data_IF_508572220348
#
_entry.id   IF_508572220348
#
_cell.length_a   1.000
_cell.length_b   1.000
_cell.length_c   1.000
_cell.angle_alpha   90.00
_cell.angle_beta   90.00
_cell.angle_gamma   90.00
#
_symmetry.space_group_name_H-M   'P 1'
#
loop_
_entity.id
_entity.type
_entity.pdbx_description
1 polymer ?
#
# COMPACT_ATOMS: atom_id res chain seq x y z
N UNK A 1 -1.53 41.70 8.81
CA UNK A 1 -2.73 40.10 8.68
C UNK A 1 -2.25 39.72 9.83
N UNK A 2 -3.13 39.64 10.95
CA UNK A 2 -2.91 38.53 12.13
C UNK A 2 -3.85 37.35 11.66
N UNK A 3 -3.17 36.55 11.03
CA UNK A 3 -4.15 35.18 11.04
C UNK A 3 -4.95 34.69 12.75
N UNK A 4 -5.74 34.41 12.59
CA UNK A 4 -6.33 33.63 13.63
C UNK A 4 -5.82 32.35 14.95
N UNK A 5 -5.91 32.52 16.12
CA UNK A 5 -5.19 31.87 16.69
C UNK A 5 -5.62 29.96 16.07
N UNK A 6 -7.19 30.04 16.05
CA UNK A 6 -7.73 28.51 15.88
C UNK A 6 -7.01 28.50 14.52
N UNK A 7 -6.76 28.75 13.46
CA UNK A 7 -6.24 28.50 12.07
C UNK A 7 -5.37 28.14 12.47
N UNK A 8 -4.44 28.24 13.20
CA UNK A 8 -2.66 28.58 13.70
C UNK A 8 -2.61 26.92 14.81
N UNK A 9 -4.01 26.66 15.28
CA UNK A 9 -3.67 25.39 16.39
C UNK A 9 -4.51 24.47 14.82
N UNK A 10 -5.16 24.81 13.98
CA UNK A 10 -5.87 23.96 12.75
C UNK A 10 -4.98 23.58 11.76
N UNK A 11 -4.34 24.46 11.82
CA UNK A 11 -3.02 24.16 10.77
C UNK A 11 -1.42 23.68 11.62
N UNK A 12 -1.26 23.76 13.13
CA UNK A 12 -0.41 23.44 14.20
C UNK A 12 -1.10 21.38 14.44
N UNK A 13 -2.62 21.39 13.84
CA UNK A 13 -3.24 20.40 14.51
C UNK A 13 -2.75 18.71 13.55
N UNK A 14 -2.85 17.80 14.13
CA UNK A 14 -2.63 16.38 13.72
C UNK A 14 -2.60 15.99 12.03
N UNK A 15 -3.80 17.17 12.32
CA UNK A 15 -4.54 17.21 10.52
C UNK A 15 -3.10 17.34 9.73
N UNK A 16 -2.24 18.30 9.94
CA UNK A 16 -1.08 19.05 8.81
C UNK A 16 -0.14 18.11 8.79
N UNK A 17 0.19 17.46 10.16
CA UNK A 17 1.65 16.52 10.26
C UNK A 17 1.00 15.20 9.19
N UNK A 18 0.10 14.89 9.35
CA UNK A 18 -1.00 13.43 8.40
C UNK A 18 -0.45 13.71 6.95
N UNK A 19 -1.19 15.65 6.85
CA UNK A 19 -1.19 16.21 5.32
C UNK A 19 0.68 15.97 5.10
N UNK A 20 1.42 16.12 5.99
CA UNK A 20 2.52 15.87 5.28
C UNK A 20 3.05 14.76 5.01
N UNK A 21 2.37 13.65 5.27
CA UNK A 21 3.04 12.35 4.92
C UNK A 21 3.00 12.23 3.19
N UNK A 22 4.33 11.62 2.97
CA UNK A 22 4.33 11.44 1.33
C UNK A 22 3.07 10.97 0.89
N UNK A 23 2.56 10.07 1.59
CA UNK A 23 1.83 8.98 1.18
C UNK A 23 0.31 9.72 0.91
N UNK A 24 -0.03 10.39 1.98
CA UNK A 24 -1.40 11.24 2.08
C UNK A 24 -1.21 11.69 1.08
N UNK A 25 -0.69 12.65 0.53
CA UNK A 25 -0.01 13.42 -0.40
C UNK A 25 -0.37 13.18 -1.99
N UNK A 26 0.18 11.64 -1.84
CA UNK A 26 -0.20 11.25 -3.26
C UNK A 26 -1.24 10.06 -3.70
N UNK A 27 -2.31 10.00 -2.16
CA UNK A 27 -3.81 9.83 -2.37
C UNK A 27 -4.13 10.68 -2.93
N UNK A 28 -4.33 11.94 -2.31
CA UNK A 28 -5.01 13.40 -2.62
C UNK A 28 -4.86 13.46 -3.92
N UNK A 29 -3.59 13.46 -4.55
CA UNK A 29 -3.65 13.92 -6.02
C UNK A 29 -4.07 12.66 -6.89
N UNK A 30 -4.23 11.31 -6.46
CA UNK A 30 -4.79 10.14 -7.03
C UNK A 30 -6.02 10.68 -7.13
N UNK A 31 -7.09 10.71 -6.03
CA UNK A 31 -8.49 11.23 -5.72
C UNK A 31 -8.99 12.48 -6.50
N UNK A 32 -7.75 13.75 -6.44
CA UNK A 32 -8.08 14.69 -7.54
C UNK A 32 -8.08 14.14 -9.13
N UNK A 33 -7.07 13.79 -9.31
CA UNK A 33 -7.09 13.23 -10.64
C UNK A 33 -8.07 12.17 -11.08
N UNK A 34 -8.35 11.14 -10.84
CA UNK A 34 -9.95 9.90 -10.93
C UNK A 34 -11.32 11.12 -10.34
N UNK A 35 -11.35 12.30 -9.70
CA UNK A 35 -12.37 13.00 -9.77
C UNK A 35 -12.68 13.76 -11.16
N UNK A 36 -11.23 14.11 -11.60
CA UNK A 36 -11.52 15.51 -12.52
C UNK A 36 -11.54 14.21 -13.95
N UNK A 37 -11.31 12.88 -14.12
CA UNK A 37 -11.68 12.15 -14.87
C UNK A 37 -12.81 11.61 -15.40
N UNK A 38 -13.57 11.37 -14.37
CA UNK A 38 -15.07 11.20 -13.61
C UNK A 38 -15.76 12.07 -14.42
N UNK A 39 -15.68 13.50 -13.48
CA UNK A 39 -16.61 14.75 -13.32
C UNK A 39 -16.21 14.81 -14.95
N UNK A 40 -15.10 14.98 -16.00
CA UNK A 40 -15.32 15.65 -17.38
C UNK A 40 -16.08 14.41 -18.38
N UNK A 41 -15.93 13.46 -18.00
CA UNK A 41 -16.70 12.40 -18.64
C UNK A 41 -18.10 12.55 -18.82
N UNK A 42 -18.27 12.70 -17.52
CA UNK A 42 -20.16 12.24 -16.80
C UNK A 42 -20.58 13.74 -17.60
N UNK A 43 -19.84 14.59 -17.39
CA UNK A 43 -20.77 16.00 -17.72
C UNK A 43 -20.71 16.03 -19.49
N UNK A 44 -19.63 16.09 -20.03
CA UNK A 44 -19.31 16.43 -21.26
C UNK A 44 -18.95 15.35 -22.02
N UNK A 45 -18.50 14.08 -21.98
CA UNK A 45 -18.53 12.62 -22.22
C UNK A 45 -19.69 12.02 -23.12
N UNK A 46 -20.97 12.76 -22.90
CA UNK A 46 -21.99 11.97 -24.11
C UNK A 46 -22.79 13.52 -24.94
N UNK A 47 -22.53 13.37 -26.30
CA UNK A 47 -23.48 14.81 -26.43
C UNK A 47 -24.62 14.37 -27.40
N UNK A 48 -25.35 14.83 -28.09
CA UNK A 48 -26.61 14.74 -28.76
C UNK A 48 -25.66 14.94 -30.70
N UNK A 49 -26.46 13.82 -31.58
CA UNK A 49 -25.77 14.37 -32.91
C UNK A 49 -26.72 15.34 -33.15
N UNK A 50 -26.37 16.24 -34.98
CA UNK A 50 -27.20 17.31 -34.86
C UNK A 50 -29.08 16.34 -35.49
N UNK A 51 -28.26 15.67 -35.63
CA UNK A 51 -29.60 14.49 -36.63
C UNK A 51 -30.36 13.51 -35.77
N UNK A 52 -29.92 13.67 -34.41
CA UNK A 52 -30.72 12.56 -33.86
C UNK A 52 -30.38 12.78 -32.34
N UNK A 53 -31.60 12.89 -31.29
CA UNK A 53 -31.55 13.10 -29.38
C UNK A 53 -30.85 11.89 -29.35
N UNK A 54 -30.35 10.69 -29.61
CA UNK A 54 -29.47 10.15 -29.05
C UNK A 54 -27.65 10.63 -28.43
N UNK A 55 -27.78 10.42 -27.29
CA UNK A 55 -26.61 10.48 -26.74
C UNK A 55 -25.27 9.39 -27.02
N UNK A 56 -24.45 9.89 -27.45
CA UNK A 56 -23.27 9.45 -28.51
C UNK A 56 -22.06 9.51 -27.26
N UNK A 57 -20.96 9.11 -26.71
CA UNK A 57 -19.99 8.78 -26.42
C UNK A 57 -18.85 9.73 -27.41
N UNK A 58 -17.88 11.24 -26.54
CA UNK A 58 -17.51 11.36 -27.64
C UNK A 58 -15.87 11.03 -28.43
N UNK A 59 -15.83 9.62 -27.18
CA UNK A 59 -14.74 8.69 -27.26
C UNK A 59 -15.04 7.51 -29.17
N UNK A 60 -15.29 8.28 -29.67
CA UNK A 60 -15.63 7.33 -31.22
C UNK A 60 -16.82 6.77 -31.22
N UNK A 61 -17.78 7.64 -30.60
CA UNK A 61 -19.32 7.01 -30.43
C UNK A 61 -19.49 5.46 -29.78
N UNK A 62 -18.70 5.17 -29.08
CA UNK A 62 -18.18 4.01 -27.99
C UNK A 62 -18.61 4.32 -26.68
N UNK A 63 -19.75 3.73 -26.07
CA UNK A 63 -20.31 3.71 -25.08
C UNK A 63 -19.31 3.05 -23.92
N UNK A 64 -18.91 2.26 -24.51
CA UNK A 64 -17.73 1.40 -23.47
C UNK A 64 -16.80 2.24 -23.16
N UNK A 65 -16.57 3.03 -24.15
CA UNK A 65 -15.01 3.90 -23.59
C UNK A 65 -15.49 5.26 -22.99
N UNK A 66 -16.50 5.86 -22.37
CA UNK A 66 -17.50 6.60 -21.71
C UNK A 66 -17.52 5.72 -20.50
N UNK A 67 -18.07 4.72 -20.32
CA UNK A 67 -18.53 4.68 -19.54
C UNK A 67 -17.65 3.62 -18.55
N UNK A 68 -16.47 2.41 -19.20
CA UNK A 68 -15.19 2.41 -18.64
C UNK A 68 -14.86 3.62 -17.44
N UNK A 69 -13.86 5.08 -18.49
CA UNK A 69 -13.25 5.85 -17.88
C UNK A 69 -14.00 6.42 -16.82
N UNK A 70 -15.72 6.60 -16.48
CA UNK A 70 -16.58 6.89 -15.67
C UNK A 70 -16.57 5.86 -14.45
N UNK A 71 -16.67 4.67 -14.83
CA UNK A 71 -16.32 3.58 -13.58
C UNK A 71 -15.31 3.32 -13.23
N UNK A 72 -14.03 3.32 -13.85
CA UNK A 72 -12.69 3.15 -13.56
C UNK A 72 -12.16 4.72 -12.52
N UNK A 73 -12.63 5.80 -12.74
CA UNK A 73 -12.80 6.85 -12.27
C UNK A 73 -13.19 6.92 -10.82
N UNK A 74 -14.50 6.71 -10.92
CA UNK A 74 -15.45 6.63 -9.48
C UNK A 74 -14.67 5.64 -9.07
N UNK A 75 -14.03 4.54 -9.09
CA UNK A 75 -14.09 3.24 -8.14
C UNK A 75 -13.13 4.07 -7.40
N UNK A 76 -12.12 4.04 -8.31
CA UNK A 76 -10.47 4.68 -7.89
C UNK A 76 -10.80 6.17 -7.05
N UNK A 77 -11.70 7.25 -6.75
CA UNK A 77 -11.62 7.96 -6.30
C UNK A 77 -12.40 7.41 -4.56
N UNK A 78 -13.59 6.47 -4.90
CA UNK A 78 -13.69 5.82 -3.56
C UNK A 78 -12.98 5.26 -2.78
N UNK A 79 -11.57 4.19 -3.55
CA UNK A 79 -10.78 3.96 -3.13
C UNK A 79 -9.42 4.94 -2.07
N UNK A 80 -9.57 5.75 -3.27
CA UNK A 80 -8.73 6.94 -2.62
C UNK A 80 -9.46 7.00 -1.53
N UNK A 81 -10.67 7.74 -1.13
CA UNK A 81 -11.15 7.73 0.09
C UNK A 81 -11.16 7.33 1.29
N UNK A 82 -11.25 5.79 0.61
CA UNK A 82 -11.01 4.36 1.65
C UNK A 82 -9.53 4.46 2.40
N UNK A 83 -8.90 4.87 1.84
CA UNK A 83 -7.24 4.60 2.09
C UNK A 83 -6.99 6.02 3.24
N UNK A 84 -7.66 6.84 3.02
CA UNK A 84 -7.41 8.28 3.45
C UNK A 84 -8.43 8.03 4.78
N UNK A 85 -9.21 7.09 4.98
CA UNK A 85 -10.05 6.58 6.26
C UNK A 85 -9.10 6.02 6.90
N UNK A 86 -8.55 4.71 6.07
CA UNK A 86 -8.05 3.43 7.10
C UNK A 86 -6.62 4.86 7.46
N UNK A 87 -5.48 5.49 7.17
CA UNK A 87 -4.71 6.01 7.00
C UNK A 87 -4.87 7.08 8.52
N UNK A 88 -6.39 7.58 8.85
CA UNK A 88 -6.68 7.77 9.92
C UNK A 88 -7.18 6.63 11.04
N UNK A 89 -6.98 5.79 10.88
CA UNK A 89 -7.16 4.55 11.73
C UNK A 89 -5.72 3.97 12.37
N UNK A 90 -4.88 3.87 11.38
CA UNK A 90 -3.60 3.66 11.58
C UNK A 90 -2.60 4.30 12.99
N UNK A 91 -3.52 5.22 12.97
CA UNK A 91 -2.46 6.16 14.50
C UNK A 91 -3.29 5.32 15.73
N UNK A 92 -4.12 4.45 15.14
CA UNK A 92 -4.87 4.21 17.16
C UNK A 92 -4.73 2.50 16.60
N UNK A 93 -4.19 1.73 16.02
CA UNK A 93 -4.04 0.25 15.90
C UNK A 93 -2.57 -0.49 15.91
N UNK A 94 -2.98 -1.12 17.45
CA UNK A 94 -1.61 -1.13 18.30
C UNK A 94 -1.01 -2.84 17.77
N UNK A 95 -2.02 -3.05 16.32
CA UNK A 95 -1.42 -4.68 16.00
C UNK A 95 -0.69 -4.77 14.95
N UNK A 96 1.04 -5.14 14.78
CA UNK A 96 1.29 -5.31 13.78
C UNK A 96 1.24 -5.80 12.51
N UNK A 97 0.56 -6.82 12.67
CA UNK A 97 -0.38 -7.87 12.00
C UNK A 97 -1.51 -7.00 10.76
N UNK A 98 -2.39 -6.26 11.53
CA UNK A 98 -3.02 -5.57 10.63
C UNK A 98 -2.49 -4.45 9.47
N UNK A 99 -1.41 -3.93 10.65
CA UNK A 99 -0.85 -2.74 9.64
C UNK A 99 -0.16 -3.53 8.35
N UNK A 100 0.50 -4.52 8.77
CA UNK A 100 1.36 -4.82 7.24
C UNK A 100 0.28 -5.82 6.30
N UNK A 101 -0.80 -6.37 6.71
CA UNK A 101 -2.20 -6.78 5.77
C UNK A 101 -2.85 -5.80 4.88
N UNK A 102 -2.89 -4.00 5.79
CA UNK A 102 -3.11 -3.04 5.21
C UNK A 102 -2.53 -2.70 4.37
N UNK A 103 -1.11 -2.79 4.50
CA UNK A 103 0.22 -2.18 3.63
C UNK A 103 0.04 -2.58 2.42
N UNK A 104 0.13 -4.20 2.63
CA UNK A 104 -0.09 -5.13 1.26
C UNK A 104 -1.23 -5.02 1.06
N UNK A 105 -2.70 -4.95 1.42
CA UNK A 105 -3.80 -4.64 0.51
C UNK A 105 -3.44 -3.28 -0.36
N UNK A 106 -2.68 -2.29 0.28
CA UNK A 106 -2.59 -0.80 -0.10
C UNK A 106 -1.65 -0.98 -1.47
N UNK A 107 -0.85 -2.15 -1.49
CA UNK A 107 0.49 -1.71 -2.63
C UNK A 107 -0.15 -2.44 -3.49
N UNK A 108 -1.06 -3.78 -3.34
CA UNK A 108 -1.76 -4.68 -4.73
C UNK A 108 -2.74 -3.64 -5.46
N UNK A 109 -3.28 -2.57 -4.66
CA UNK A 109 -4.80 -1.96 -4.79
C UNK A 109 -3.49 -1.03 -5.70
N UNK A 110 -2.78 -0.48 -5.44
CA UNK A 110 -2.20 0.85 -6.29
C UNK A 110 -1.57 0.01 -7.81
N UNK A 111 -0.84 -1.11 -7.28
CA UNK A 111 -0.48 -1.39 -8.88
C UNK A 111 -1.24 -2.34 -9.86
N UNK A 112 -2.96 -2.49 -9.14
CA UNK A 112 -3.88 -2.58 -9.62
C UNK A 112 -4.54 -1.59 -10.66
N UNK A 113 -4.98 -0.49 -9.63
CA UNK A 113 -4.67 0.84 -10.56
C UNK A 113 -3.87 1.24 -11.43
N UNK A 114 -2.47 1.06 -10.95
CA UNK A 114 -1.29 1.44 -12.30
C UNK A 114 -1.88 1.07 -13.77
N UNK A 115 -2.25 -0.23 -13.55
CA UNK A 115 -2.25 -1.39 -14.98
C UNK A 115 -3.46 -0.62 -15.37
N UNK A 116 -4.52 -0.92 -14.80
CA UNK A 116 -5.94 0.31 -14.99
C UNK A 116 -6.00 1.08 -15.54
N UNK A 117 -5.51 2.40 -15.61
CA UNK A 117 -4.96 3.64 -15.80
C UNK A 117 -4.08 3.58 -17.04
N UNK A 118 -3.14 2.65 -17.21
CA UNK A 118 -2.07 2.47 -18.20
C UNK A 118 -3.25 1.70 -19.33
N UNK A 119 -3.70 0.69 -19.29
CA UNK A 119 -4.86 0.00 -20.05
C UNK A 119 -5.83 1.01 -20.53
N UNK A 120 -6.19 1.83 -19.71
CA UNK A 120 -7.21 3.21 -19.77
C UNK A 120 -6.88 4.22 -20.90
N UNK A 121 -5.58 4.52 -20.43
CA UNK A 121 -5.02 5.55 -21.40
C UNK A 121 -5.01 4.97 -23.11
N UNK A 122 -3.91 3.91 -22.61
CA UNK A 122 -4.26 3.40 -23.75
C UNK A 122 -5.67 3.18 -25.09
N UNK A 123 -6.61 2.60 -24.41
CA UNK A 123 -8.12 2.77 -24.76
C UNK A 123 -8.40 3.85 -25.56
N UNK A 124 -8.25 5.01 -24.49
CA UNK A 124 -9.15 6.10 -24.74
C UNK A 124 -7.88 6.96 -25.67
N UNK A 125 -6.78 6.81 -25.86
CA UNK A 125 -5.99 7.29 -26.66
C UNK A 125 -6.73 6.82 -28.11
N UNK A 126 -6.64 5.57 -27.87
CA UNK A 126 -6.74 4.68 -29.60
C UNK A 126 -8.55 5.38 -29.80
N UNK A 127 -9.41 5.24 -29.45
CA UNK A 127 -10.68 5.94 -29.45
C UNK A 127 -10.83 7.19 -29.30
N UNK A 128 -10.24 8.16 -29.09
CA UNK A 128 -9.81 9.52 -29.65
C UNK A 128 -9.14 9.56 -30.99
N UNK A 129 -8.03 8.95 -31.17
CA UNK A 129 -7.41 8.90 -32.00
C UNK A 129 -8.66 8.39 -33.66
N UNK A 130 -9.69 7.87 -33.71
CA UNK A 130 -10.56 7.44 -34.23
C UNK A 130 -11.95 8.28 -34.02
N UNK A 131 -11.72 9.15 -33.29
CA UNK A 131 -13.32 10.43 -33.50
C UNK A 131 -12.78 11.63 -34.33
N UNK A 132 -13.95 11.50 -35.55
CA UNK A 132 -13.95 12.94 -36.27
C UNK A 132 -14.25 13.97 -35.76
N UNK A 133 -13.66 14.61 -36.75
CA UNK A 133 -12.78 16.27 -35.93
C UNK A 133 -13.86 17.87 -35.64
N UNK A 134 -15.46 17.34 -36.41
CA UNK A 134 -15.81 18.01 -36.68
C UNK A 134 -17.41 18.25 -36.30
N UNK A 135 -18.07 17.17 -35.57
CA UNK A 135 -19.25 17.08 -34.73
C UNK A 135 -19.09 17.39 -33.37
N UNK A 136 -17.90 17.37 -32.55
CA UNK A 136 -18.01 17.87 -30.82
C UNK A 136 -17.33 18.86 -30.62
N UNK A 137 -17.30 19.88 -30.62
CA UNK A 137 -16.82 21.04 -30.51
C UNK A 137 -16.81 21.30 -29.00
N UNK A 138 -17.89 20.98 -28.62
CA UNK A 138 -18.04 21.61 -27.13
C UNK A 138 -17.50 20.65 -26.11
N UNK A 139 -17.46 18.98 -26.40
CA UNK A 139 -17.19 18.23 -25.52
C UNK A 139 -15.38 17.83 -25.40
N UNK A 140 -14.47 18.00 -26.51
CA UNK A 140 -13.37 18.20 -27.34
C UNK A 140 -12.45 18.17 -26.00
N UNK A 141 -11.96 19.27 -24.94
CA UNK A 141 -11.39 19.62 -24.31
C UNK A 141 -11.71 18.96 -22.89
N UNK A 142 -12.79 18.44 -22.84
CA UNK A 142 -13.26 17.62 -21.62
C UNK A 142 -12.41 15.93 -21.75
N UNK A 143 -12.53 15.72 -22.71
CA UNK A 143 -12.24 14.40 -23.14
C UNK A 143 -10.28 14.76 -23.54
N UNK A 144 -10.53 15.55 -23.88
CA UNK A 144 -8.29 16.10 -23.97
C UNK A 144 -8.19 15.83 -22.83
N UNK A 145 -8.71 16.29 -21.34
CA UNK A 145 -8.56 16.91 -20.07
C UNK A 145 -8.28 15.36 -19.68
N UNK A 146 -9.59 14.55 -19.54
CA UNK A 146 -9.65 13.20 -19.58
C UNK A 146 -8.61 12.32 -19.76
N UNK A 147 -8.05 12.41 -20.88
CA UNK A 147 -7.20 11.52 -21.56
C UNK A 147 -5.69 12.23 -20.87
N UNK A 148 -5.72 13.35 -20.90
CA UNK A 148 -3.85 13.56 -19.76
C UNK A 148 -4.17 13.43 -18.69
N UNK A 149 -5.34 13.41 -18.06
CA UNK A 149 -5.37 13.00 -16.42
C UNK A 149 -5.34 11.30 -16.14
N UNK A 150 -5.92 10.76 -17.28
CA UNK A 150 -5.74 9.36 -17.70
C UNK A 150 -3.86 9.01 -17.45
N UNK A 151 -3.29 9.32 -18.18
CA UNK A 151 -1.70 9.87 -18.25
C UNK A 151 -1.27 10.00 -17.01
N UNK A 152 -1.25 10.97 -16.34
CA UNK A 152 -0.66 11.77 -15.09
C UNK A 152 -0.99 10.45 -13.80
N UNK A 153 -2.12 9.85 -13.99
CA UNK A 153 -2.11 9.57 -12.75
C UNK A 153 -1.83 7.89 -12.96
N UNK A 154 -0.97 7.22 -13.97
CA UNK A 154 -0.14 6.32 -14.01
C UNK A 154 1.13 6.57 -13.15
N UNK A 155 1.61 7.50 -13.46
CA UNK A 155 3.03 7.85 -12.46
C UNK A 155 2.51 8.10 -10.70
N UNK A 156 1.39 8.71 -10.81
CA UNK A 156 0.86 8.47 -9.59
C UNK A 156 0.91 7.62 -8.56
N UNK A 157 -0.04 6.48 -9.14
CA UNK A 157 -0.20 5.05 -8.62
C UNK A 157 0.83 4.43 -8.88
N UNK A 158 1.69 4.78 -9.65
CA UNK A 158 3.40 3.73 -9.86
C UNK A 158 4.16 4.37 -8.51
N UNK A 159 4.11 5.76 -8.39
CA UNK A 159 4.89 6.11 -7.14
C UNK A 159 4.00 5.82 -5.52
N UNK A 160 2.99 5.94 -5.58
CA UNK A 160 2.30 5.07 -4.32
C UNK A 160 2.07 3.67 -4.55
N UNK A 161 2.62 3.11 -5.08
CA UNK A 161 3.14 1.23 -5.13
C UNK A 161 4.81 1.27 -4.82
N UNK A 162 4.73 2.67 -5.26
CA UNK A 162 6.40 2.08 -4.75
C UNK A 162 6.84 2.74 -3.03
N UNK A 163 6.11 3.77 -2.67
CA UNK A 163 6.22 4.27 -1.61
C UNK A 163 5.46 2.74 -0.57
N UNK A 164 4.46 2.37 -0.93
CA UNK A 164 3.97 1.15 -0.35
C UNK A 164 4.59 -0.04 -0.11
N UNK A 165 5.45 -0.42 -1.21
CA UNK A 165 6.41 -1.49 -1.39
C UNK A 165 7.31 -1.02 0.28
N UNK A 166 8.51 0.31 -0.26
CA UNK A 166 9.35 0.84 1.06
C UNK A 166 8.33 0.63 2.13
N UNK A 167 7.34 0.91 2.45
CA UNK A 167 6.86 0.18 3.88
C UNK A 167 6.69 -1.07 4.19
N UNK A 168 6.30 -1.67 3.57
CA UNK A 168 6.07 -2.87 3.60
C UNK A 168 7.91 -3.74 3.61
N UNK A 169 8.89 -3.61 3.08
CA UNK A 169 9.98 -3.80 2.98
C UNK A 169 10.79 -3.30 4.46
N UNK A 170 10.28 -1.87 4.91
CA UNK A 170 10.75 -1.80 6.09
C UNK A 170 10.13 -2.36 7.47
N UNK A 171 9.20 -2.96 7.15
CA UNK A 171 8.31 -3.46 8.40
C UNK A 171 8.28 -5.20 8.40
N UNK A 172 8.40 -5.83 7.23
CA UNK A 172 9.11 -6.79 6.84
C UNK A 172 9.83 -7.25 8.15
N UNK A 173 9.79 -8.31 9.02
CA UNK A 173 11.26 -9.14 9.67
C UNK A 173 12.14 -9.34 8.94
N UNK A 174 12.76 -8.56 8.73
CA UNK A 174 14.37 -9.23 7.77
C UNK A 174 14.91 -9.93 9.10
N UNK A 175 15.05 -11.29 8.61
CA UNK A 175 15.93 -12.19 9.70
C UNK A 175 16.98 -11.40 10.53
N UNK A 176 17.63 -10.87 9.62
CA UNK A 176 18.64 -10.09 10.43
C UNK A 176 18.79 -8.88 10.98
N UNK A 177 17.54 -8.07 11.26
CA UNK A 177 17.35 -7.00 12.22
C UNK A 177 16.93 -7.90 13.71
N UNK A 178 16.68 -8.57 13.43
CA UNK A 178 16.53 -9.45 15.01
C UNK A 178 18.12 -9.98 15.55
N UNK A 179 18.59 -10.04 14.73
CA UNK A 179 19.94 -10.72 14.83
C UNK A 179 21.03 -10.29 15.38
N UNK A 180 20.28 -8.76 14.86
CA UNK A 180 21.66 -7.25 15.19
C UNK A 180 20.74 -7.01 17.22
N UNK A 181 19.71 -6.99 16.84
CA UNK A 181 19.24 -6.41 18.26
C UNK A 181 19.58 -7.77 19.44
N UNK A 182 19.30 -8.48 19.36
CA UNK A 182 19.58 -9.64 19.80
C UNK A 182 21.08 -10.00 20.22
N UNK A 183 22.23 -10.38 19.02
CA UNK A 183 23.67 -9.65 19.32
C UNK A 183 24.11 -8.69 19.97
N UNK A 184 23.54 -7.79 19.73
CA UNK A 184 23.47 -6.23 20.72
C UNK A 184 23.36 -6.43 21.94
N UNK A 185 22.28 -7.34 22.47
CA UNK A 185 21.94 -7.33 24.18
C UNK A 185 22.85 -8.27 24.63
N UNK A 186 23.42 -9.23 23.32
CA UNK A 186 24.07 -10.49 24.42
C UNK A 186 25.77 -10.09 24.05
N UNK A 187 26.13 -8.87 22.93
CA UNK A 187 27.64 -8.30 23.63
C UNK A 187 27.64 -6.96 24.70
N UNK A 188 26.92 -7.35 25.10
CA UNK A 188 26.97 -5.84 26.49
C UNK A 188 26.94 -6.87 27.89
N UNK A 189 26.76 -8.03 27.76
CA UNK A 189 26.79 -8.92 29.16
C UNK A 189 27.93 -9.57 29.46
N UNK A 190 28.94 -9.63 28.57
CA UNK A 190 30.52 -10.34 28.48
C UNK A 190 31.33 -9.53 29.52
N UNK A 191 31.85 -9.72 30.52
CA UNK A 191 32.90 -9.00 30.86
C UNK A 191 34.37 -9.13 29.81
N UNK A 192 34.94 -8.37 29.41
CA UNK A 192 36.14 -8.36 28.61
C UNK A 192 36.94 -9.55 30.05
N UNK A 193 37.41 -10.47 29.48
CA UNK A 193 38.57 -11.17 30.20
C UNK A 193 39.97 -10.62 29.40
N UNK A 194 40.58 -9.99 30.44
CA UNK A 194 41.93 -9.09 30.58
C UNK A 194 43.07 -10.43 30.42
N UNK A 195 43.92 -10.71 29.19
CA UNK A 195 44.65 -10.75 28.40
C UNK A 195 46.05 -10.48 30.01
N UNK A 196 46.76 -11.89 29.97
CA UNK A 196 48.31 -11.91 30.69
C UNK A 196 48.93 -13.35 31.07
N UNK A 197 49.51 -14.01 30.26
CA UNK A 197 50.46 -14.79 30.26
C UNK A 197 50.69 -16.27 30.97
N UNK A 198 51.26 -17.19 30.79
CA UNK A 198 52.17 -18.15 29.92
C UNK A 198 51.99 -19.65 30.46
N UNK A 199 51.81 -20.78 29.03
CA UNK A 199 52.63 -21.72 29.32
C UNK A 199 53.21 -22.62 30.70
N UNK A 200 52.80 -23.71 30.80
CA UNK A 200 53.49 -25.30 30.52
C UNK A 200 52.36 -26.43 30.32
N UNK A 201 52.65 -27.30 29.77
CA UNK A 201 52.62 -28.59 29.28
C UNK A 201 53.98 -29.56 29.26
N UNK A 202 54.21 -30.55 29.45
CA UNK A 202 52.72 -31.63 29.64
C UNK A 202 53.61 -32.54 30.77
N UNK A 203 52.89 -33.74 31.73
CA UNK A 203 53.01 -34.85 32.02
C UNK A 203 51.60 -35.26 32.60
N UNK A 204 51.80 -37.15 32.06
CA UNK A 204 51.96 -38.29 32.27
C UNK A 204 50.37 -38.83 33.02
N UNK A 205 49.48 -39.44 32.50
CA UNK A 205 49.08 -40.84 33.00
C UNK A 205 47.33 -41.13 33.46
N UNK A 206 46.47 -42.41 33.11
CA UNK A 206 45.54 -42.86 32.42
C UNK A 206 44.62 -43.14 33.46
N UNK A 207 43.18 -43.01 33.32
CA UNK A 207 42.22 -44.62 33.15
C UNK A 207 40.71 -43.43 33.12
N UNK A 208 40.30 -44.49 33.07
CA UNK A 208 38.41 -44.74 32.68
C UNK A 208 38.10 -43.49 32.68
N UNK A 209 36.88 -43.67 31.75
CA UNK A 209 35.53 -44.24 31.07
C UNK A 209 34.39 -43.68 31.67
N UNK A 210 32.93 -43.43 30.50
CA UNK A 210 31.79 -43.22 30.63
C UNK A 210 31.89 -41.83 30.32
N UNK A 211 30.42 -41.48 29.82
CA UNK A 211 29.64 -41.98 28.97
C UNK A 211 29.26 -41.52 27.84
N UNK A 212 28.23 -41.90 27.13
CA UNK A 212 27.99 -41.91 25.45
C UNK A 212 27.14 -40.87 25.57
N UNK A 213 27.06 -39.84 24.39
CA UNK A 213 26.36 -39.95 22.91
C UNK A 213 24.65 -39.84 23.37
N UNK A 214 23.82 -38.93 22.46
CA UNK A 214 23.92 -39.26 21.05
C UNK A 214 22.85 -37.64 21.20
N UNK A 215 23.05 -37.47 19.72
CA UNK A 215 21.29 -36.69 19.14
C UNK A 215 20.38 -37.70 18.96
N UNK A 216 18.82 -36.94 18.64
CA UNK A 216 17.91 -37.28 17.55
C UNK A 216 16.69 -36.34 17.89
N UNK A 217 16.46 -36.27 16.96
CA UNK A 217 14.49 -35.53 16.75
C UNK A 217 13.98 -37.22 16.58
N UNK A 218 12.76 -36.55 16.67
CA UNK A 218 11.45 -36.99 15.76
C UNK A 218 10.28 -35.82 15.86
N UNK A 219 9.50 -35.64 14.47
CA UNK A 219 8.61 -35.02 13.89
C UNK A 219 7.47 -35.94 14.55
N UNK A 220 6.08 -35.23 14.75
CA UNK A 220 4.32 -35.19 14.85
C UNK A 220 3.69 -35.13 15.56
N UNK A 221 2.27 -34.37 14.77
CA UNK A 221 1.05 -34.24 15.41
C UNK A 221 0.72 -33.82 16.18
N UNK A 222 -0.40 -32.21 15.69
CA UNK A 222 -1.72 -32.14 16.06
C UNK A 222 -2.40 -32.43 17.87
N UNK A 223 -3.68 -31.79 18.00
CA UNK A 223 -3.86 -31.87 19.43
C UNK A 223 -5.32 -31.95 19.41
N UNK A 224 -5.25 -33.07 20.80
CA UNK A 224 -6.63 -33.19 21.28
C UNK A 224 -7.51 -32.58 22.76
N UNK A 225 -8.35 -32.53 22.18
CA UNK A 225 -9.44 -31.19 23.23
C UNK A 225 -9.37 -31.82 24.48
N UNK A 226 -10.00 -31.35 25.47
CA UNK A 226 -9.85 -31.23 26.88
C UNK A 226 -10.72 -32.03 27.70
N UNK A 227 -10.22 -32.68 29.20
CA UNK A 227 -11.24 -34.04 29.23
C UNK A 227 -11.85 -32.82 30.69
N UNK A 228 -13.03 -32.54 30.92
CA UNK A 228 -13.84 -33.13 32.21
C UNK A 228 -13.04 -33.40 33.20
N UNK A 229 -12.82 -33.17 34.82
CA UNK A 229 -12.83 -33.66 35.77
C UNK A 229 -14.18 -33.51 36.24
N UNK A 230 -14.68 -34.63 36.82
CA UNK A 230 -15.81 -34.73 37.95
C UNK A 230 -15.08 -35.21 39.50
N UNK A 231 -15.80 -34.19 40.58
CA UNK A 231 -15.24 -34.28 41.74
C UNK A 231 -16.00 -35.08 42.86
N UNK A 232 -15.90 -36.08 43.50
CA UNK A 232 -16.35 -36.74 44.43
C UNK A 232 -16.57 -35.98 45.97
N UNK A 233 -17.69 -36.80 46.92
CA UNK A 233 -18.08 -35.61 47.67
C UNK A 233 -17.11 -36.99 49.07
N UNK A 234 -17.07 -35.88 50.31
CA UNK A 234 -16.88 -36.67 51.68
C UNK A 234 -17.00 -34.90 52.74
#
# INVERSE_FOLDING_TARGET
MHIPKSLQELANSEAVQFLRRPKTITRVFEGVFSLIVFSSLLTDGYQNKMESPQLHCILNSNSVACSFAVGAGFLAFLSCLAFLVLDTQETRIAGTRFKTAFQLLDFILAVLWAVVWFMGFCFLANQWQHSPPKEFLLGSSSAQAAIAFTFFSILVWIFQAYLAFQDLRNDAPVPYKRFLDEGGMVLTTLPLPSANSPVNMPTTGPNSLSYASSALSPCLTAPKSPRLAMMPDN
#
